data_IF_762606809188
#
_entry.id   IF_762606809188
#
_cell.length_a   1.000
_cell.length_b   1.000
_cell.length_c   1.000
_cell.angle_alpha   90.00
_cell.angle_beta   90.00
_cell.angle_gamma   90.00
#
_symmetry.space_group_name_H-M   'P 1'
#
loop_
_entity.id
_entity.type
_entity.pdbx_description
1 polymer ?
#
# COMPACT_ATOMS: atom_id res chain seq x y z
N UNK A 1 -12.39 -4.78 -24.21
CA UNK A 1 -11.45 -5.13 -22.74
C UNK A 1 -12.16 -5.91 -21.60
N UNK A 2 -11.19 -6.84 -20.94
CA UNK A 2 -12.16 -7.51 -19.76
C UNK A 2 -11.48 -7.08 -18.23
N UNK A 3 -12.43 -6.67 -17.55
CA UNK A 3 -11.64 -6.43 -16.22
C UNK A 3 -12.01 -8.01 -15.76
N UNK A 4 -10.84 -8.13 -14.38
CA UNK A 4 -11.08 -9.53 -13.26
C UNK A 4 -11.06 -8.79 -12.32
N UNK A 5 -11.99 -9.11 -11.60
CA UNK A 5 -12.29 -8.72 -10.17
C UNK A 5 -11.50 -9.61 -9.04
N UNK A 6 -10.36 -9.37 -8.46
CA UNK A 6 -9.82 -10.09 -7.96
C UNK A 6 -10.27 -10.65 -6.36
N UNK A 7 -10.57 -9.06 -6.29
CA UNK A 7 -11.16 -9.33 -4.70
C UNK A 7 -11.61 -7.91 -4.20
N UNK A 8 -12.85 -7.96 -3.95
CA UNK A 8 -13.54 -6.19 -3.07
C UNK A 8 -13.16 -6.17 -1.83
N UNK A 9 -12.40 -5.10 -1.65
CA UNK A 9 -12.24 -4.86 -0.02
C UNK A 9 -13.14 -4.90 0.85
N UNK A 10 -12.79 -4.89 1.81
CA UNK A 10 -14.02 -5.54 3.29
C UNK A 10 -14.35 -4.09 3.52
N UNK A 11 -13.49 -3.24 3.81
CA UNK A 11 -13.67 -1.88 4.13
C UNK A 11 -12.18 -0.86 2.88
N UNK A 12 -12.93 0.54 2.91
CA UNK A 12 -12.17 1.38 2.03
C UNK A 12 -12.50 2.94 2.51
N UNK A 13 -11.25 3.57 2.74
CA UNK A 13 -11.85 4.81 3.12
C UNK A 13 -11.67 6.10 2.28
N UNK A 14 -12.77 6.89 2.25
CA UNK A 14 -12.88 7.90 1.39
C UNK A 14 -12.83 9.20 2.07
N UNK A 15 -12.27 10.39 1.46
CA UNK A 15 -12.55 11.95 1.72
C UNK A 15 -12.54 12.52 0.49
N UNK A 16 -13.49 13.79 0.50
CA UNK A 16 -13.90 15.01 -0.66
C UNK A 16 -12.11 15.98 -0.18
N UNK A 17 -12.57 16.26 -1.12
CA UNK A 17 -11.66 17.58 -1.39
C UNK A 17 -13.16 18.93 -1.72
N UNK A 18 -12.93 19.42 -0.72
CA UNK A 18 -12.72 19.82 0.54
C UNK A 18 -13.40 19.00 1.23
N UNK A 19 -12.90 18.93 2.34
CA UNK A 19 -13.94 17.69 3.26
C UNK A 19 -14.82 18.29 3.88
N UNK A 20 -15.64 19.33 3.73
CA UNK A 20 -16.97 19.77 3.79
C UNK A 20 -17.84 19.48 3.28
N UNK A 21 -17.28 18.34 1.71
CA UNK A 21 -18.21 17.78 1.34
C UNK A 21 -18.57 16.17 1.12
N UNK A 22 -17.62 16.07 2.39
CA UNK A 22 -17.45 14.35 2.83
C UNK A 22 -19.03 13.64 2.92
N UNK A 23 -19.91 14.26 3.94
CA UNK A 23 -21.29 13.82 3.62
C UNK A 23 -21.98 13.60 2.73
N UNK A 24 -22.00 14.39 1.83
CA UNK A 24 -22.32 14.34 0.49
C UNK A 24 -21.81 13.22 -0.60
N UNK A 25 -20.88 13.35 -0.94
CA UNK A 25 -19.94 12.13 -1.23
C UNK A 25 -20.20 11.06 -0.81
N UNK A 26 -20.59 10.51 0.35
CA UNK A 26 -20.55 9.47 1.08
C UNK A 26 -21.96 8.92 0.96
N UNK A 27 -23.34 10.23 0.93
CA UNK A 27 -24.32 9.65 0.78
C UNK A 27 -24.72 8.98 -0.47
N UNK A 28 -23.95 9.42 -1.54
CA UNK A 28 -23.60 9.04 -2.78
C UNK A 28 -23.21 7.27 -2.74
N UNK A 29 -22.16 7.87 -2.63
CA UNK A 29 -21.07 6.22 -2.67
C UNK A 29 -21.49 5.27 -2.11
N UNK A 30 -21.69 5.13 -0.82
CA UNK A 30 -22.29 4.11 -0.19
C UNK A 30 -23.27 3.41 -0.76
N UNK A 31 -24.63 4.27 -1.60
CA UNK A 31 -25.57 3.01 -2.26
C UNK A 31 -24.55 2.43 -3.54
N UNK A 32 -23.55 2.41 -4.03
CA UNK A 32 -22.65 1.33 -4.71
C UNK A 32 -21.78 0.85 -3.93
N UNK A 33 -21.11 1.42 -3.10
CA UNK A 33 -19.82 0.80 -2.04
C UNK A 33 -20.16 0.79 -0.80
N UNK A 34 -21.43 -0.36 -0.16
CA UNK A 34 -21.43 0.08 1.00
C UNK A 34 -20.04 0.01 1.96
N UNK A 35 -19.53 -0.71 1.79
CA UNK A 35 -17.60 -0.58 2.23
C UNK A 35 -17.42 0.61 2.67
N UNK A 36 -17.63 1.64 2.37
CA UNK A 36 -16.70 2.56 2.21
C UNK A 36 -17.40 3.76 3.58
N UNK A 37 -16.42 4.03 4.39
CA UNK A 37 -16.36 5.14 5.51
C UNK A 37 -15.66 5.92 4.97
N UNK A 38 -16.06 7.19 5.68
CA UNK A 38 -15.62 8.86 5.74
C UNK A 38 -13.86 8.64 6.18
N UNK A 39 -13.43 9.29 5.68
CA UNK A 39 -11.87 9.45 6.12
C UNK A 39 -11.98 11.02 6.79
N UNK A 40 -11.56 11.65 7.62
CA UNK A 40 -11.37 13.20 8.01
C UNK A 40 -11.64 14.12 7.21
N UNK A 41 -10.66 13.63 6.50
CA UNK A 41 -9.82 14.57 5.14
C UNK A 41 -8.88 13.90 3.99
N UNK A 42 -8.53 14.97 3.11
CA UNK A 42 -7.28 13.61 2.33
C UNK A 42 -6.17 13.34 2.44
N UNK A 43 -5.71 14.11 3.59
CA UNK A 43 -4.33 13.89 3.96
C UNK A 43 -4.36 12.25 4.51
N UNK A 44 -5.74 11.92 5.69
CA UNK A 44 -5.98 10.76 6.09
C UNK A 44 -6.25 9.71 5.11
N UNK A 45 -6.74 10.17 3.98
CA UNK A 45 -6.66 9.21 3.02
C UNK A 45 -5.43 8.71 2.29
N UNK A 46 -4.44 9.75 1.98
CA UNK A 46 -3.10 9.77 1.45
C UNK A 46 -2.02 8.80 2.81
N UNK A 47 -1.91 9.50 3.91
CA UNK A 47 -1.18 8.84 4.74
C UNK A 47 -1.48 7.39 4.95
N UNK A 48 -3.15 7.11 4.51
CA UNK A 48 -3.17 5.23 4.68
C UNK A 48 -3.14 4.51 3.45
N UNK A 49 -2.02 5.16 2.77
CA UNK A 49 -1.95 4.70 1.21
C UNK A 49 -0.82 3.50 1.90
N UNK A 50 -0.68 2.00 1.52
CA UNK A 50 0.47 1.30 1.85
C UNK A 50 1.71 1.07 1.09
N UNK A 51 1.28 1.60 -0.14
CA UNK A 51 2.33 1.80 -1.72
C UNK A 51 3.32 2.08 -1.31
N UNK A 52 3.45 3.11 -0.58
CA UNK A 52 5.11 3.78 0.04
C UNK A 52 6.01 3.06 0.90
N UNK A 53 5.07 2.02 1.49
CA UNK A 53 5.59 0.77 2.03
C UNK A 53 5.61 0.10 1.23
N UNK A 54 5.44 -0.63 0.24
CA UNK A 54 5.19 -1.71 -0.29
C UNK A 54 6.21 -2.30 -1.20
N UNK A 55 5.85 -1.30 -1.69
CA UNK A 55 6.94 -0.77 -3.25
C UNK A 55 8.31 -0.60 -3.44
N UNK A 56 8.86 0.60 -2.76
CA UNK A 56 10.19 0.95 -3.06
C UNK A 56 11.03 0.35 -2.35
N UNK A 57 10.87 -0.22 -0.48
CA UNK A 57 11.86 -1.23 -0.47
C UNK A 57 11.94 -2.33 -1.07
N UNK A 58 11.18 -3.07 -1.30
CA UNK A 58 11.33 -4.50 -1.96
C UNK A 58 12.21 -4.44 -3.02
N UNK A 59 11.43 -3.20 -3.98
CA UNK A 59 12.19 -3.28 -5.55
C UNK A 59 13.80 -2.83 -5.37
N UNK A 60 14.19 -1.85 -4.89
CA UNK A 60 15.77 -1.32 -4.60
C UNK A 60 16.34 -2.07 -4.01
N UNK A 61 15.81 -2.62 -3.03
CA UNK A 61 16.61 -3.53 -1.88
C UNK A 61 16.93 -5.23 -3.06
N UNK A 62 16.39 -5.34 -4.23
CA UNK A 62 15.91 -6.97 -4.97
C UNK A 62 16.02 -6.27 -6.22
N UNK A 63 16.86 -5.84 -6.52
CA UNK A 63 17.26 -5.45 -8.00
C UNK A 63 17.57 -6.57 -8.72
N UNK A 64 18.61 -7.85 -8.49
CA UNK A 64 18.87 -8.76 -9.01
C UNK A 64 18.01 -9.70 -9.13
N UNK A 65 16.72 -9.73 -8.52
CA UNK A 65 15.25 -10.23 -8.83
C UNK A 65 14.72 -9.87 -9.72
N UNK A 66 14.82 -8.46 -10.00
CA UNK A 66 14.71 -8.01 -11.19
C UNK A 66 14.85 -7.87 -12.61
N UNK A 67 16.30 -8.35 -12.46
CA UNK A 67 17.32 -8.85 -13.59
C UNK A 67 17.16 -10.15 -13.77
N UNK A 68 16.90 -10.98 -13.40
CA UNK A 68 16.36 -12.53 -12.92
C UNK A 68 15.30 -12.71 -13.46
N UNK A 69 13.91 -11.79 -13.12
CA UNK A 69 12.83 -11.44 -13.38
C UNK A 69 12.98 -11.47 -15.08
N UNK A 70 13.60 -9.87 -15.42
CA UNK A 70 14.04 -9.51 -17.14
C UNK A 70 14.62 -10.62 -18.04
N UNK A 71 14.86 -11.60 -17.25
CA UNK A 71 15.82 -13.17 -18.11
C UNK A 71 15.01 -14.17 -18.33
N UNK A 72 13.47 -14.03 -18.06
CA UNK A 72 12.66 -15.02 -17.34
C UNK A 72 12.22 -15.89 -17.05
N UNK A 73 12.69 -15.75 -15.75
CA UNK A 73 12.56 -16.35 -14.46
C UNK A 73 11.13 -16.13 -14.12
N UNK A 74 10.06 -16.58 -13.54
CA UNK A 74 9.13 -16.80 -13.35
C UNK A 74 9.50 -16.40 -11.51
N UNK A 75 9.28 -15.04 -11.78
CA UNK A 75 9.43 -14.61 -10.46
C UNK A 75 7.60 -13.94 -9.94
N UNK A 76 7.83 -13.91 -8.52
CA UNK A 76 6.50 -12.94 -8.19
C UNK A 76 7.08 -12.16 -6.93
N UNK A 77 6.57 -10.66 -7.06
CA UNK A 77 6.52 -9.39 -6.27
C UNK A 77 6.59 -9.76 -5.28
N UNK A 78 5.67 -9.63 -4.53
CA UNK A 78 5.42 -10.17 -3.26
C UNK A 78 5.61 -11.08 -2.37
N UNK A 79 6.17 -12.29 -3.33
CA UNK A 79 6.67 -13.93 -2.45
C UNK A 79 7.93 -13.56 -2.56
N UNK A 80 8.51 -13.04 -3.88
CA UNK A 80 10.12 -13.40 -3.89
C UNK A 80 10.95 -11.73 -4.09
N UNK A 81 10.52 -10.73 -3.57
CA UNK A 81 11.16 -10.03 -3.55
C UNK A 81 10.86 -9.02 -1.98
N UNK A 82 9.71 -9.43 -1.29
CA UNK A 82 9.48 -9.82 0.40
C UNK A 82 10.00 -10.47 0.94
N UNK A 83 11.32 -9.65 1.63
CA UNK A 83 12.27 -10.72 1.80
C UNK A 83 12.79 -10.50 3.58
N UNK A 84 13.12 -11.47 4.43
CA UNK A 84 13.24 -11.35 5.81
C UNK A 84 15.08 -11.47 5.99
N UNK A 85 15.73 -11.17 6.66
CA UNK A 85 15.03 -9.85 7.54
C UNK A 85 14.95 -8.27 7.12
N UNK A 86 16.27 -7.71 6.13
CA UNK A 86 16.68 -6.77 5.82
C UNK A 86 15.28 -6.11 5.14
N UNK A 87 14.78 -6.55 4.22
CA UNK A 87 13.16 -5.98 3.08
C UNK A 87 12.21 -5.38 4.44
N UNK A 88 11.77 -6.51 4.95
CA UNK A 88 11.12 -6.42 6.06
C UNK A 88 10.86 -5.31 7.03
N UNK A 89 12.38 -5.46 7.37
CA UNK A 89 12.92 -4.56 8.52
C UNK A 89 12.81 -2.71 8.08
N UNK A 90 13.13 -2.82 6.76
CA UNK A 90 12.94 -1.57 6.29
C UNK A 90 11.56 -1.13 6.19
N UNK A 91 10.70 -2.11 5.55
CA UNK A 91 9.08 -1.54 5.44
C UNK A 91 8.69 -1.18 6.88
N UNK A 92 9.45 -2.14 7.49
CA UNK A 92 8.19 -1.68 9.20
C UNK A 92 8.65 -0.06 9.72
N UNK A 93 10.07 0.07 9.37
CA UNK A 93 10.07 1.33 9.55
C UNK A 93 9.58 2.65 8.65
N UNK A 94 9.84 2.41 7.60
CA UNK A 94 8.25 3.27 6.72
C UNK A 94 7.15 3.38 7.16
N UNK A 95 6.78 2.23 7.59
CA UNK A 95 5.32 2.23 8.53
C UNK A 95 5.38 2.71 9.30
N UNK A 96 6.25 2.73 10.46
CA UNK A 96 6.14 3.25 11.82
C UNK A 96 6.70 5.30 11.53
N UNK A 97 6.93 5.40 11.04
CA UNK A 97 7.24 6.84 10.16
C UNK A 97 6.19 7.54 10.14
N UNK A 98 5.55 7.03 8.58
CA UNK A 98 4.22 7.09 8.59
C UNK A 98 3.44 7.07 9.22
N UNK A 99 3.03 6.46 9.73
CA UNK A 99 2.41 6.18 11.84
C UNK A 99 2.28 7.59 12.54
N UNK A 100 3.80 7.51 12.62
CA UNK A 100 4.18 8.78 13.89
C UNK A 100 4.06 10.08 13.09
N UNK A 101 3.54 10.12 11.87
CA UNK A 101 3.76 11.42 10.91
C UNK A 101 1.95 11.81 11.14
N UNK A 102 1.34 11.25 10.58
CA UNK A 102 -0.52 11.06 11.22
C UNK A 102 -0.80 10.89 12.57
N UNK A 103 -0.33 10.57 13.51
CA UNK A 103 -0.28 10.51 14.74
C UNK A 103 -0.13 12.64 15.08
N UNK A 104 1.03 13.00 14.33
CA UNK A 104 1.60 14.32 14.12
C UNK A 104 0.65 15.57 13.96
N UNK A 105 -0.12 14.93 12.83
CA UNK A 105 -0.99 15.77 12.65
C UNK A 105 -2.95 15.55 13.11
N UNK A 106 -2.68 14.46 13.93
CA UNK A 106 -4.26 13.77 14.52
C UNK A 106 -4.97 13.48 13.23
N UNK A 107 -4.50 12.64 13.15
CA UNK A 107 -5.19 11.74 11.89
C UNK A 107 -5.54 10.12 11.98
N UNK A 108 -6.39 9.65 11.93
CA UNK A 108 -6.36 8.14 11.92
C UNK A 108 -5.89 7.37 10.95
N UNK A 109 -4.26 7.14 11.92
CA UNK A 109 -3.39 6.61 10.78
C UNK A 109 -3.67 4.93 11.18
N UNK A 110 -3.46 4.20 10.51
CA UNK A 110 -3.57 2.50 10.31
C UNK A 110 -1.95 1.85 9.87
N UNK A 111 -1.44 1.05 10.70
CA UNK A 111 -0.68 0.15 10.44
C UNK A 111 -1.04 -0.51 9.35
N UNK A 112 0.40 -1.12 7.77
CA UNK A 112 -0.03 -1.59 7.07
C UNK A 112 -0.63 -3.29 7.52
N UNK A 113 -0.30 -3.37 8.43
CA UNK A 113 -0.71 -4.59 9.67
C UNK A 113 -2.32 -4.44 9.53
N UNK A 114 -2.87 -3.05 9.81
CA UNK A 114 -4.06 -3.13 10.56
C UNK A 114 -5.16 -2.71 8.66
N UNK A 115 -4.02 -2.27 7.93
CA UNK A 115 -4.93 -1.90 6.60
C UNK A 115 -5.14 -3.32 5.97
N UNK A 116 -4.29 -4.22 5.94
CA UNK A 116 -4.29 -5.58 5.54
C UNK A 116 -4.88 -6.23 6.07
N UNK A 117 -5.81 -5.74 7.88
CA UNK A 117 -6.87 -6.74 8.09
C UNK A 117 -7.35 -6.22 7.48
N UNK A 118 -7.78 -5.39 8.15
CA UNK A 118 -9.49 -4.23 7.68
C UNK A 118 -9.69 -4.37 6.67
N UNK A 119 -9.28 -4.28 5.00
CA UNK A 119 -9.18 -4.28 3.97
C UNK A 119 -9.37 -5.85 3.20
N UNK A 120 -8.90 -6.38 3.83
CA UNK A 120 -8.85 -8.20 3.08
C UNK A 120 -9.30 -9.29 4.42
N UNK A 121 -8.94 -9.07 5.87
CA UNK A 121 -9.17 -9.64 6.70
C UNK A 121 -8.00 -10.84 6.75
N UNK A 122 -6.76 -10.14 6.05
CA UNK A 122 -5.66 -10.96 6.27
C UNK A 122 -5.12 -11.02 7.50
N UNK A 123 -3.90 -11.44 8.30
CA UNK A 123 -3.53 -10.97 9.32
C UNK A 123 -1.83 -11.54 9.65
N UNK A 124 -1.04 -11.60 10.39
CA UNK A 124 -0.06 -12.18 10.97
C UNK A 124 0.61 -11.56 11.86
N UNK A 125 1.91 -12.14 12.45
CA UNK A 125 2.48 -11.50 13.14
C UNK A 125 3.62 -10.60 12.58
N UNK A 126 3.97 -10.31 11.19
CA UNK A 126 4.70 -9.44 10.56
C UNK A 126 4.22 -9.18 8.83
N UNK A 127 4.97 -8.01 8.59
CA UNK A 127 3.98 -7.79 6.83
C UNK A 127 4.72 -8.43 6.45
N UNK A 128 5.85 -9.56 6.89
CA UNK A 128 6.32 -10.75 6.09
C UNK A 128 5.04 -11.78 5.53
N UNK A 129 4.64 -12.41 7.06
CA UNK A 129 3.66 -13.02 6.86
C UNK A 129 2.22 -12.84 6.36
N UNK A 130 1.49 -11.26 6.55
CA UNK A 130 0.83 -10.71 5.70
C UNK A 130 0.74 -10.98 4.42
N UNK A 131 2.29 -10.47 3.63
CA UNK A 131 1.97 -10.50 2.12
C UNK A 131 1.71 -11.93 1.57
N UNK A 132 3.13 -13.31 2.62
CA UNK A 132 3.10 -14.13 2.02
C UNK A 132 1.91 -14.91 1.99
N UNK A 133 0.69 -14.52 3.26
CA UNK A 133 -0.26 -15.14 3.49
C UNK A 133 -1.26 -14.56 2.47
N UNK A 134 -1.17 -13.60 1.82
CA UNK A 134 -2.55 -13.15 1.05
C UNK A 134 -2.70 -13.81 -0.49
N UNK A 135 -3.45 -14.43 -0.61
CA UNK A 135 -3.85 -15.19 -1.75
C UNK A 135 -3.73 -14.34 -2.54
N UNK A 136 -4.28 -12.71 -2.89
CA UNK A 136 -5.05 -11.83 -3.53
C UNK A 136 -3.37 -11.41 -3.99
N UNK A 137 -2.55 -11.66 -3.60
CA UNK A 137 -1.44 -10.72 -3.78
C UNK A 137 0.35 -11.70 -4.52
N UNK A 138 -0.12 -13.21 -4.09
CA UNK A 138 1.06 -14.20 -4.70
C UNK A 138 0.79 -14.37 -6.13
N UNK A 139 0.02 -14.20 -6.81
CA UNK A 139 -0.30 -13.97 -8.45
C UNK A 139 0.41 -12.91 -9.21
N UNK A 140 1.02 -11.53 -8.66
CA UNK A 140 1.43 -10.67 -9.36
C UNK A 140 3.10 -10.96 -9.43
N UNK A 141 3.39 -10.78 -11.21
CA UNK A 141 4.63 -11.12 -11.31
C UNK A 141 5.60 -10.19 -10.66
N UNK A 142 7.16 -10.23 -10.72
CA UNK A 142 8.19 -9.48 -10.20
C UNK A 142 8.06 -8.62 -11.91
N UNK A 143 8.45 -7.06 -11.36
CA UNK A 143 8.81 -6.31 -12.37
C UNK A 143 10.28 -6.83 -13.62
N UNK A 144 10.25 -6.68 -14.63
CA UNK A 144 11.61 -6.92 -15.23
C UNK A 144 12.19 -5.59 -15.93
N UNK A 145 11.77 -4.37 -15.42
CA UNK A 145 12.33 -3.06 -15.35
C UNK A 145 12.03 -2.09 -14.35
N UNK A 146 13.63 -1.66 -13.96
CA UNK A 146 13.59 -1.13 -12.64
C UNK A 146 13.25 0.56 -13.28
N UNK A 147 13.60 0.79 -14.30
CA UNK A 147 13.76 2.10 -14.64
C UNK A 147 12.12 2.77 -14.78
N UNK A 148 10.83 2.02 -15.51
CA UNK A 148 9.56 2.41 -15.68
C UNK A 148 9.03 1.98 -14.85
N UNK A 149 9.54 1.47 -13.49
CA UNK A 149 8.27 0.54 -12.17
C UNK A 149 8.01 2.51 -11.55
N UNK A 150 6.45 2.08 -11.09
CA UNK A 150 5.78 3.53 -11.16
C UNK A 150 5.84 2.99 -9.45
N UNK A 151 6.31 1.54 -9.13
CA UNK A 151 7.13 1.63 -7.82
C UNK A 151 7.92 2.73 -7.06
N UNK A 152 8.87 3.35 -7.76
CA UNK A 152 10.24 4.28 -7.81
C UNK A 152 9.43 5.30 -8.46
N UNK A 153 8.77 5.37 -9.51
CA UNK A 153 8.46 6.73 -10.24
C UNK A 153 7.57 7.19 -9.91
N UNK A 154 6.67 6.79 -9.48
CA UNK A 154 5.30 7.42 -8.70
C UNK A 154 5.06 7.50 -7.19
N UNK A 155 5.50 6.25 -6.42
CA UNK A 155 5.50 6.56 -4.99
C UNK A 155 6.39 7.23 -3.97
N UNK A 156 7.60 6.95 -4.58
CA UNK A 156 8.66 7.83 -4.35
C UNK A 156 8.74 9.14 -4.43
N UNK A 157 8.24 10.26 -5.20
CA UNK A 157 8.04 11.36 -5.75
C UNK A 157 6.78 12.39 -5.17
N UNK A 158 6.16 11.36 -5.59
CA UNK A 158 4.29 11.76 -4.77
C UNK A 158 4.22 10.94 -3.42
N UNK A 159 4.48 10.35 -3.04
CA UNK A 159 4.42 9.37 -1.53
C UNK A 159 5.25 9.51 -0.54
N UNK A 160 6.51 9.35 -0.54
CA UNK A 160 7.88 9.19 0.06
C UNK A 160 8.38 10.52 0.51
N UNK A 161 8.27 11.53 -0.96
CA UNK A 161 9.44 12.29 -0.66
C UNK A 161 8.23 13.66 0.08
N UNK A 162 6.42 13.88 -0.04
CA UNK A 162 5.67 14.88 0.77
C UNK A 162 6.16 14.23 1.89
N UNK A 163 6.00 12.44 2.69
CA UNK A 163 6.16 12.02 4.03
C UNK A 163 7.13 12.44 4.41
N UNK A 164 8.55 12.46 3.88
CA UNK A 164 10.01 13.16 4.50
C UNK A 164 9.66 14.85 5.16
N UNK A 165 8.81 15.19 4.23
CA UNK A 165 9.06 16.82 3.85
C UNK A 165 7.79 17.29 5.30
N UNK A 166 7.18 16.04 5.78
CA UNK A 166 6.25 16.71 7.08
C UNK A 166 7.40 15.98 8.47
N UNK A 167 7.95 15.48 8.49
CA UNK A 167 9.01 14.40 9.49
C UNK A 167 10.03 15.72 10.35
#
# INVERSE_FOLDING_TARGET
GAVEILKEKNKMRVAALPAKDNRHVMDTLVQVYPQIEAAQNVMETSINNVGPVNHPAPTLLNTSIIERSAAGEDLRFYRDLITRPIVEMVMEKIDDEKVSIGKAFDLDTWTCLDWYRESYGVTGPSLYDVYHNNPYYLGFHAPTDILQLNNILDEVPNSLVPLASFS
#
